data_IF_489553945254
#
_entry.id   IF_489553945254
#
_cell.length_a   1.000
_cell.length_b   1.000
_cell.length_c   1.000
_cell.angle_alpha   90.00
_cell.angle_beta   90.00
_cell.angle_gamma   90.00
#
_symmetry.space_group_name_H-M   'P 1'
#
loop_
_entity.id
_entity.type
_entity.pdbx_description
1 polymer ?
#
# COMPACT_ATOMS: atom_id res chain seq x y z
N UNK A 1 -16.41 -2.69 16.00
CA UNK A 1 -15.44 -1.60 14.94
C UNK A 1 -14.98 -1.33 15.35
N UNK A 2 -13.51 -1.13 15.24
CA UNK A 2 -12.83 -0.34 16.42
C UNK A 2 -12.75 1.49 15.88
N UNK A 3 -13.07 2.55 16.72
CA UNK A 3 -13.25 4.08 16.32
C UNK A 3 -11.80 4.62 15.58
N UNK A 4 -10.97 4.66 14.63
CA UNK A 4 -9.81 4.67 14.14
C UNK A 4 -9.82 6.26 13.90
N UNK A 5 -11.02 7.45 13.93
CA UNK A 5 -10.89 8.69 14.08
C UNK A 5 -10.59 9.26 15.13
N UNK A 6 -10.52 8.64 16.41
CA UNK A 6 -10.04 9.63 17.69
C UNK A 6 -8.35 8.83 17.82
N UNK A 7 -8.10 8.20 17.41
CA UNK A 7 -6.40 8.29 17.63
C UNK A 7 -6.00 8.99 16.90
N UNK A 8 -5.86 10.11 15.30
CA UNK A 8 -5.51 10.26 14.97
C UNK A 8 -4.90 12.10 15.02
N UNK A 9 -6.19 12.48 16.17
CA UNK A 9 -5.98 13.95 16.71
C UNK A 9 -5.64 13.66 17.85
N UNK A 10 -5.33 12.71 18.12
CA UNK A 10 -4.74 12.64 19.35
C UNK A 10 -3.34 12.57 19.67
N UNK A 11 -2.43 11.96 18.37
CA UNK A 11 -1.52 11.86 17.94
C UNK A 11 -0.76 13.48 17.73
N UNK A 12 -1.33 14.24 17.14
CA UNK A 12 -0.67 15.36 16.43
C UNK A 12 -0.23 16.53 17.35
N UNK A 13 -1.33 16.89 18.84
CA UNK A 13 -0.85 17.76 19.45
C UNK A 13 -0.77 17.28 21.30
N UNK A 14 0.21 16.05 21.19
CA UNK A 14 0.89 16.03 22.29
C UNK A 14 2.21 15.40 22.46
N UNK A 15 2.73 15.45 21.17
CA UNK A 15 4.18 14.89 20.75
C UNK A 15 5.05 15.89 21.05
N UNK A 16 5.85 16.15 22.19
CA UNK A 16 6.74 16.97 22.32
C UNK A 16 7.28 17.44 21.21
N UNK A 17 7.71 18.70 21.11
CA UNK A 17 8.16 19.31 20.56
C UNK A 17 10.31 18.58 20.66
N UNK A 18 10.62 18.40 19.83
CA UNK A 18 11.85 17.35 20.10
C UNK A 18 12.84 18.45 19.93
N UNK A 19 13.67 19.30 20.80
CA UNK A 19 14.57 20.45 20.56
C UNK A 19 15.65 19.51 19.40
N UNK A 20 16.25 20.72 18.63
CA UNK A 20 17.17 20.53 17.76
C UNK A 20 18.51 19.87 18.27
N UNK A 21 18.68 19.94 19.83
CA UNK A 21 19.50 19.97 20.81
C UNK A 21 19.25 17.98 21.19
N UNK A 22 18.34 17.97 21.14
CA UNK A 22 17.63 16.39 21.97
C UNK A 22 17.98 15.41 20.50
N UNK A 23 17.62 15.57 19.37
CA UNK A 23 17.79 15.18 17.99
C UNK A 23 19.58 14.28 18.18
N UNK A 24 20.13 15.51 18.66
CA UNK A 24 22.04 14.92 18.09
C UNK A 24 21.95 14.30 19.24
N UNK A 25 21.55 14.23 20.58
CA UNK A 25 21.46 12.46 21.83
C UNK A 25 20.61 11.78 21.30
N UNK A 26 19.72 11.43 20.69
CA UNK A 26 19.17 10.50 19.62
C UNK A 26 19.67 9.84 18.93
N UNK A 27 20.95 10.85 17.83
CA UNK A 27 21.44 9.85 17.01
C UNK A 27 22.03 8.62 17.20
N UNK A 28 23.17 8.91 17.72
CA UNK A 28 23.74 7.25 18.42
C UNK A 28 22.82 6.46 19.37
N UNK A 29 21.62 6.59 19.38
CA UNK A 29 20.84 5.96 19.92
C UNK A 29 20.15 5.23 18.85
N UNK A 30 19.44 5.79 17.94
CA UNK A 30 19.12 5.52 16.60
C UNK A 30 20.33 5.02 15.66
N UNK A 31 21.62 4.98 15.44
CA UNK A 31 22.39 4.89 14.98
C UNK A 31 22.91 3.19 14.94
N UNK A 32 23.07 2.78 17.10
CA UNK A 32 22.79 1.88 17.14
C UNK A 32 22.00 1.02 17.09
N UNK A 33 20.51 1.01 16.79
CA UNK A 33 19.66 0.51 16.33
C UNK A 33 19.54 0.42 14.97
N UNK A 34 19.94 1.51 14.18
CA UNK A 34 20.34 0.75 12.27
C UNK A 34 21.62 -0.13 12.10
N UNK A 35 22.06 -0.23 13.34
CA UNK A 35 23.43 -1.17 12.93
C UNK A 35 22.78 -2.48 12.01
N UNK A 36 23.52 -3.00 10.88
CA UNK A 36 22.89 -4.24 10.66
C UNK A 36 22.74 -5.36 11.66
N UNK A 37 21.26 -5.83 12.00
CA UNK A 37 21.44 -6.83 12.83
C UNK A 37 21.34 -8.26 11.72
N UNK A 38 22.28 -8.86 12.20
CA UNK A 38 22.38 -10.48 11.93
C UNK A 38 21.01 -10.96 12.02
N UNK A 39 20.22 -11.48 11.31
CA UNK A 39 18.86 -12.54 11.31
C UNK A 39 17.82 -11.63 10.84
N UNK A 40 16.77 -12.08 11.39
CA UNK A 40 15.46 -12.10 10.71
C UNK A 40 14.67 -11.32 11.46
N UNK A 41 14.16 -10.04 11.79
CA UNK A 41 13.42 -9.20 12.53
C UNK A 41 12.58 -9.84 13.98
N UNK A 42 12.98 -9.61 14.91
CA UNK A 42 12.09 -9.76 16.10
C UNK A 42 10.87 -9.96 15.74
N UNK A 43 10.10 -11.02 15.91
CA UNK A 43 8.61 -11.21 15.81
C UNK A 43 7.81 -9.82 16.09
N UNK A 44 6.90 -9.20 15.32
CA UNK A 44 6.23 -8.19 15.77
C UNK A 44 4.74 -8.02 15.39
N UNK A 45 3.99 -7.62 16.34
CA UNK A 45 2.65 -7.60 16.27
C UNK A 45 1.72 -7.98 15.17
N UNK A 46 2.50 -7.33 13.93
CA UNK A 46 2.04 -7.48 12.77
C UNK A 46 2.95 -8.12 11.66
N UNK A 47 2.46 -9.76 11.44
CA UNK A 47 3.61 -10.24 10.59
C UNK A 47 3.10 -9.97 8.89
N UNK A 48 3.61 -9.68 8.22
CA UNK A 48 3.54 -10.27 6.62
C UNK A 48 2.82 -11.66 5.98
N UNK A 49 1.47 -11.03 5.96
CA UNK A 49 1.02 -12.55 5.46
C UNK A 49 0.54 -12.23 3.57
N UNK A 50 0.87 -13.59 3.53
CA UNK A 50 0.40 -13.21 1.66
C UNK A 50 -0.59 -14.31 1.41
N UNK A 51 -1.85 -13.77 1.53
CA UNK A 51 -3.08 -14.29 1.10
C UNK A 51 -3.15 -14.81 -0.13
N UNK A 52 -3.45 -16.31 -0.67
CA UNK A 52 -3.88 -16.50 -2.12
C UNK A 52 -5.22 -16.51 -2.42
N UNK A 53 -5.28 -16.48 -3.62
CA UNK A 53 -6.61 -16.94 -4.32
C UNK A 53 -7.51 -17.99 -4.10
N UNK A 54 -8.47 -18.22 -3.87
CA UNK A 54 -8.84 -19.67 -3.34
C UNK A 54 -8.51 -20.58 -4.39
N UNK A 55 -7.70 -22.10 -4.18
CA UNK A 55 -8.38 -22.73 -5.22
C UNK A 55 -7.07 -22.89 -6.19
N UNK A 56 -6.09 -21.31 -6.12
CA UNK A 56 -4.78 -21.58 -7.04
C UNK A 56 -4.20 -22.40 -6.49
N UNK A 57 -3.33 -22.67 -7.88
CA UNK A 57 -1.85 -23.78 -8.34
C UNK A 57 -0.82 -22.68 -8.06
N UNK A 58 -0.51 -23.16 -6.99
CA UNK A 58 1.39 -22.37 -6.89
C UNK A 58 2.37 -22.70 -8.16
N UNK A 59 3.25 -21.76 -8.25
CA UNK A 59 3.83 -21.67 -9.18
C UNK A 59 5.26 -22.39 -8.93
N UNK A 60 5.69 -24.06 -9.55
CA UNK A 60 6.40 -24.98 -9.49
C UNK A 60 7.49 -24.19 -11.18
N UNK A 61 8.10 -23.05 -11.05
CA UNK A 61 9.15 -22.56 -12.23
C UNK A 61 10.43 -22.95 -11.53
N UNK A 62 10.76 -23.94 -12.77
CA UNK A 62 12.12 -24.14 -12.89
C UNK A 62 13.32 -22.88 -12.80
N UNK A 63 14.19 -22.50 -12.22
CA UNK A 63 15.55 -21.73 -12.62
C UNK A 63 15.85 -21.29 -13.84
N UNK A 64 16.17 -20.10 -14.68
CA UNK A 64 16.59 -19.53 -15.67
C UNK A 64 17.95 -20.17 -15.99
N UNK A 65 18.03 -20.36 -17.56
CA UNK A 65 19.26 -20.65 -17.87
C UNK A 65 20.34 -19.33 -17.55
N UNK A 66 21.52 -19.56 -17.03
CA UNK A 66 22.58 -19.03 -16.84
C UNK A 66 23.98 -19.40 -16.98
N UNK A 67 24.91 -18.20 -17.48
CA UNK A 67 26.06 -18.93 -17.63
C UNK A 67 27.06 -19.60 -16.05
N UNK A 68 28.08 -19.88 -16.52
CA UNK A 68 28.89 -20.25 -14.93
C UNK A 68 28.86 -19.06 -14.12
N UNK A 69 29.34 -18.02 -14.95
CA UNK A 69 29.73 -16.42 -14.08
C UNK A 69 28.90 -16.13 -12.96
N UNK A 70 27.70 -16.05 -13.92
CA UNK A 70 26.57 -15.70 -13.24
C UNK A 70 26.11 -16.80 -12.00
N UNK A 71 26.17 -18.09 -12.37
CA UNK A 71 25.87 -18.77 -10.85
C UNK A 71 26.44 -18.35 -10.33
N UNK A 72 28.20 -18.13 -10.04
CA UNK A 72 28.85 -18.25 -9.11
C UNK A 72 28.40 -16.91 -8.57
N UNK A 73 27.96 -16.17 -9.21
CA UNK A 73 27.69 -14.53 -8.55
C UNK A 73 26.12 -14.96 -7.55
N UNK A 74 25.30 -15.67 -8.09
CA UNK A 74 24.03 -16.27 -7.79
C UNK A 74 24.30 -16.35 -6.22
N UNK A 75 25.09 -17.90 -6.54
CA UNK A 75 24.95 -18.77 -5.31
C UNK A 75 26.24 -17.54 -4.35
N UNK A 76 27.15 -16.99 -4.42
CA UNK A 76 27.59 -16.07 -3.44
C UNK A 76 26.33 -15.01 -2.68
N UNK A 77 25.71 -14.60 -3.73
CA UNK A 77 24.48 -13.88 -2.81
C UNK A 77 23.44 -14.40 -1.81
N UNK A 78 23.15 -15.82 -2.52
CA UNK A 78 22.94 -16.74 -1.43
C UNK A 78 23.26 -17.17 -0.29
N UNK A 79 24.14 -17.27 -0.26
CA UNK A 79 25.15 -18.17 1.28
C UNK A 79 25.47 -16.72 1.65
N UNK A 80 25.79 -15.56 1.28
CA UNK A 80 25.60 -14.50 1.99
C UNK A 80 24.23 -14.18 2.78
N UNK A 81 23.08 -13.98 2.28
CA UNK A 81 21.70 -14.57 3.12
C UNK A 81 21.53 -15.20 3.72
N UNK A 82 21.74 -16.59 3.54
CA UNK A 82 21.90 -17.81 4.34
C UNK A 82 22.64 -17.67 5.20
N UNK A 83 23.90 -17.47 5.36
CA UNK A 83 24.77 -16.81 6.53
C UNK A 83 24.43 -15.55 7.83
N UNK A 84 23.82 -14.83 6.53
CA UNK A 84 22.78 -13.42 7.83
C UNK A 84 21.53 -14.18 8.15
N UNK A 85 21.36 -15.37 7.90
CA UNK A 85 19.71 -15.95 8.51
C UNK A 85 18.69 -15.42 7.89
N UNK A 86 18.70 -14.54 6.82
CA UNK A 86 17.64 -13.90 6.00
C UNK A 86 16.91 -14.62 5.29
N UNK A 87 17.43 -15.61 4.94
CA UNK A 87 16.76 -16.73 4.01
C UNK A 87 17.18 -18.27 4.41
N UNK A 88 16.36 -19.26 4.38
CA UNK A 88 16.57 -20.70 4.79
C UNK A 88 16.24 -21.61 3.53
N UNK A 89 16.79 -22.62 3.58
CA UNK A 89 16.09 -23.85 2.47
C UNK A 89 15.38 -24.10 3.04
N UNK A 90 14.08 -24.62 1.90
CA UNK A 90 12.60 -24.51 2.14
C UNK A 90 12.37 -25.59 1.15
N UNK A 91 11.13 -27.29 1.17
CA UNK A 91 11.01 -27.57 0.63
C UNK A 91 9.64 -27.64 0.11
N UNK A 92 9.71 -25.79 -0.11
CA UNK A 92 7.90 -25.59 -0.65
C UNK A 92 7.68 -26.22 -1.92
N UNK A 93 6.47 -26.25 -2.12
CA UNK A 93 5.63 -26.86 -3.27
C UNK A 93 5.62 -25.22 -4.47
N UNK A 94 5.67 -24.37 -3.92
CA UNK A 94 5.64 -23.01 -4.65
C UNK A 94 7.43 -22.71 -4.87
N UNK A 95 8.14 -22.51 -6.24
CA UNK A 95 9.02 -22.25 -6.20
C UNK A 95 8.96 -21.41 -7.93
N UNK A 96 9.60 -19.65 -7.34
CA UNK A 96 10.05 -19.09 -8.29
C UNK A 96 11.50 -18.82 -8.81
N UNK A 97 11.36 -18.88 -10.45
CA UNK A 97 13.03 -18.11 -10.59
C UNK A 97 13.44 -16.95 -10.24
N UNK A 98 14.74 -16.57 -10.12
CA UNK A 98 15.13 -15.76 -9.66
C UNK A 98 16.36 -15.14 -10.86
N UNK A 99 16.24 -14.11 -11.32
CA UNK A 99 16.86 -13.07 -12.16
C UNK A 99 18.23 -11.98 -11.27
N UNK A 100 19.36 -11.94 -12.11
CA UNK A 100 20.56 -10.92 -11.67
C UNK A 100 20.33 -9.89 -12.76
N UNK A 101 20.31 -8.66 -12.11
CA UNK A 101 20.05 -7.15 -12.15
C UNK A 101 21.38 -6.75 -12.34
N UNK A 102 22.03 -6.23 -13.51
CA UNK A 102 23.54 -5.34 -13.21
C UNK A 102 22.76 -4.20 -12.91
N UNK A 103 23.46 -3.89 -11.85
CA UNK A 103 23.55 -2.06 -11.47
C UNK A 103 24.15 -1.05 -11.98
N UNK A 104 24.19 -0.24 -12.04
CA UNK A 104 25.53 1.05 -12.57
C UNK A 104 26.75 1.32 -12.30
N UNK A 105 26.51 0.18 -10.88
CA UNK A 105 28.20 0.48 -9.89
C UNK A 105 28.77 -0.55 -10.42
N UNK A 106 28.45 -1.67 -11.70
CA UNK A 106 28.87 -2.71 -11.91
C UNK A 106 28.64 -4.22 -10.93
N UNK A 107 27.63 -3.88 -9.82
CA UNK A 107 27.36 -4.76 -9.42
C UNK A 107 26.13 -5.52 -9.58
N UNK A 108 26.18 -6.67 -9.27
CA UNK A 108 24.49 -7.61 -9.96
C UNK A 108 23.62 -7.64 -8.30
N UNK A 109 22.88 -7.04 -8.68
CA UNK A 109 21.19 -7.29 -7.74
C UNK A 109 20.46 -9.04 -8.02
N UNK A 110 20.42 -9.79 -6.83
CA UNK A 110 19.79 -10.95 -6.93
C UNK A 110 17.66 -10.22 -6.70
N UNK A 111 17.26 -10.66 -8.39
CA UNK A 111 15.15 -10.22 -7.74
C UNK A 111 14.76 -11.60 -7.89
N UNK A 112 13.60 -12.12 -7.40
CA UNK A 112 12.50 -12.98 -7.43
C UNK A 112 12.30 -12.67 -8.67
N UNK A 113 11.64 -13.55 -9.39
CA UNK A 113 10.66 -13.16 -9.95
C UNK A 113 9.00 -13.34 -9.86
N UNK A 114 8.38 -12.76 -8.89
CA UNK A 114 7.23 -13.27 -8.17
C UNK A 114 6.24 -12.56 -8.92
N UNK A 115 6.39 -12.51 -10.74
CA UNK A 115 5.63 -12.58 -11.54
C UNK A 115 3.94 -13.30 -11.01
N UNK A 116 4.42 -14.62 -10.74
CA UNK A 116 3.43 -15.57 -10.99
C UNK A 116 3.11 -15.80 -9.73
N UNK A 117 3.28 -15.36 -8.43
CA UNK A 117 3.35 -15.73 -7.37
C UNK A 117 2.04 -14.21 -7.20
N UNK A 118 2.30 -13.43 -7.67
CA UNK A 118 1.17 -11.93 -7.52
C UNK A 118 0.26 -11.75 -8.29
N UNK A 119 0.00 -12.87 -9.25
CA UNK A 119 -0.96 -12.93 -9.80
C UNK A 119 -1.95 -14.41 -9.47
N UNK A 120 -1.33 -14.96 -8.07
CA UNK A 120 -2.48 -15.99 -7.49
C UNK A 120 -2.44 -14.85 -6.15
N UNK A 121 -1.75 -14.34 -5.46
CA UNK A 121 -2.20 -13.51 -4.33
C UNK A 121 -3.38 -12.72 -4.58
N UNK A 122 -3.88 -12.38 -3.29
CA UNK A 122 -5.32 -11.72 -3.59
C UNK A 122 -4.61 -10.17 -2.96
N UNK A 123 -5.39 -9.09 -3.12
CA UNK A 123 -4.57 -7.98 -2.97
C UNK A 123 -5.26 -7.79 -1.75
N UNK A 124 -4.65 -8.19 -0.40
CA UNK A 124 -4.83 -7.15 0.46
C UNK A 124 -5.44 -6.02 0.51
N UNK A 125 -5.86 -5.13 1.12
CA UNK A 125 -6.51 -4.10 1.31
C UNK A 125 -5.75 -3.00 2.00
N UNK A 126 -4.87 -3.82 3.03
CA UNK A 126 -3.80 -2.95 3.95
C UNK A 126 -2.25 -3.23 3.35
N UNK A 127 -2.27 -2.93 1.81
CA UNK A 127 -0.81 -2.48 1.37
C UNK A 127 -0.81 -1.30 0.92
N UNK A 128 0.27 -0.29 1.83
CA UNK A 128 0.58 0.93 1.48
C UNK A 128 1.01 1.49 0.21
N UNK A 129 1.04 0.11 -0.86
CA UNK A 129 1.04 0.65 -2.57
C UNK A 129 0.09 0.36 -3.10
N UNK A 130 -1.18 0.01 -2.61
CA UNK A 130 -2.42 -0.17 -2.59
C UNK A 130 -3.60 0.96 -1.95
N UNK A 131 -3.14 2.39 -1.93
CA UNK A 131 -4.30 3.36 -1.48
C UNK A 131 -4.91 3.55 -2.76
N UNK A 132 -6.54 3.07 -3.04
CA UNK A 132 -6.93 3.10 -3.65
C UNK A 132 -7.62 4.35 -3.85
N UNK A 133 -7.42 4.96 -3.01
CA UNK A 133 -7.64 6.86 -3.05
C UNK A 133 -6.79 7.42 -3.69
N UNK A 134 -5.46 6.99 -3.57
CA UNK A 134 -4.35 7.85 -4.13
C UNK A 134 -4.02 7.53 -5.21
N UNK A 135 -4.71 5.91 -5.97
CA UNK A 135 -4.93 5.55 -7.22
C UNK A 135 -5.90 5.97 -8.38
N UNK A 136 -6.86 6.54 -7.39
CA UNK A 136 -8.07 7.26 -8.30
C UNK A 136 -7.87 8.96 -8.60
N UNK A 137 -7.19 9.07 -7.22
CA UNK A 137 -6.88 10.66 -7.32
C UNK A 137 -5.68 11.10 -8.61
N UNK A 138 -4.63 9.75 -8.91
CA UNK A 138 -3.63 10.21 -9.59
C UNK A 138 -4.35 9.70 -10.77
N UNK A 139 -4.80 8.84 -11.27
CA UNK A 139 -5.07 8.70 -12.39
C UNK A 139 -6.61 9.95 -12.75
N UNK A 140 -6.93 10.72 -11.93
CA UNK A 140 -8.25 11.92 -12.07
C UNK A 140 -6.95 12.85 -12.91
N UNK A 141 -5.90 13.38 -12.26
CA UNK A 141 -5.14 14.41 -12.18
C UNK A 141 -4.11 13.58 -13.38
N UNK A 142 -3.95 12.41 -13.49
CA UNK A 142 -3.01 11.91 -14.74
C UNK A 142 -3.98 12.12 -16.21
N UNK A 143 -5.24 12.18 -16.31
CA UNK A 143 -6.24 12.43 -17.29
C UNK A 143 -5.98 14.09 -17.33
N UNK A 144 -6.15 14.99 -16.39
CA UNK A 144 -6.37 16.08 -16.57
C UNK A 144 -5.03 16.82 -16.96
N UNK A 145 -3.65 16.45 -16.70
CA UNK A 145 -2.84 16.93 -17.46
C UNK A 145 -2.19 16.07 -18.60
N UNK A 146 -2.82 15.01 -18.47
CA UNK A 146 -2.79 15.08 -20.28
C UNK A 146 -3.68 16.01 -21.58
N UNK A 147 -4.94 16.24 -20.61
CA UNK A 147 -5.43 17.61 -21.52
C UNK A 147 -4.88 18.75 -21.71
N UNK A 148 -4.41 19.14 -20.72
CA UNK A 148 -3.77 20.42 -20.34
C UNK A 148 -1.86 20.55 -21.19
N UNK A 149 -1.36 19.75 -20.89
CA UNK A 149 -0.36 19.36 -21.13
C UNK A 149 -0.02 19.50 -23.30
N UNK A 150 -1.59 19.07 -23.67
CA UNK A 150 -1.04 18.53 -25.07
C UNK A 150 0.12 18.04 -25.75
N UNK A 151 0.71 18.66 -26.75
CA UNK A 151 1.94 17.89 -27.40
C UNK A 151 3.18 18.40 -27.24
N UNK A 152 3.28 19.28 -25.74
CA UNK A 152 4.70 19.46 -24.96
C UNK A 152 4.89 19.18 -23.68
N UNK A 153 4.85 17.87 -23.53
CA UNK A 153 5.19 17.54 -22.69
C UNK A 153 6.16 18.07 -21.34
N UNK A 154 7.09 18.59 -21.84
CA UNK A 154 7.99 19.40 -21.18
C UNK A 154 7.59 20.49 -19.95
N UNK A 155 6.18 20.78 -20.25
CA UNK A 155 5.87 21.92 -20.11
C UNK A 155 5.15 21.87 -18.76
N UNK A 156 4.87 20.30 -18.55
CA UNK A 156 3.71 19.76 -17.14
C UNK A 156 4.01 20.08 -16.00
N UNK A 157 5.38 20.65 -15.67
CA UNK A 157 5.39 21.27 -15.00
C UNK A 157 4.92 22.97 -14.23
N UNK A 158 4.61 23.67 -15.07
CA UNK A 158 3.86 25.00 -15.65
C UNK A 158 1.82 24.53 -15.49
N UNK A 159 1.57 23.10 -15.54
CA UNK A 159 0.52 23.36 -15.81
C UNK A 159 0.00 22.14 -14.69
N UNK A 160 0.77 21.77 -13.77
CA UNK A 160 1.02 21.10 -12.67
C UNK A 160 -0.09 21.99 -11.37
N UNK A 161 0.01 23.11 -11.16
CA UNK A 161 -0.60 23.77 -10.06
C UNK A 161 -2.01 24.25 -10.58
N UNK A 162 -2.13 24.27 -12.34
CA UNK A 162 -3.37 24.09 -12.80
C UNK A 162 -4.31 23.04 -12.56
N UNK A 163 -3.83 22.11 -12.61
CA UNK A 163 -4.34 20.58 -12.65
C UNK A 163 -4.72 20.21 -11.31
N UNK A 164 -4.41 20.80 -10.20
CA UNK A 164 -4.50 20.38 -8.94
C UNK A 164 -5.41 21.63 -8.50
N UNK A 165 -5.65 22.72 -8.54
CA UNK A 165 -6.45 24.31 -8.36
C UNK A 165 -7.80 23.31 -8.92
N UNK A 166 -7.93 22.95 -10.05
CA UNK A 166 -9.01 22.51 -10.76
C UNK A 166 -9.65 21.17 -10.32
N UNK A 167 -8.89 19.95 -10.01
CA UNK A 167 -9.29 18.86 -8.97
C UNK A 167 -10.13 19.57 -7.38
N UNK A 168 -9.14 20.36 -6.64
CA UNK A 168 -9.53 20.58 -5.83
C UNK A 168 -10.78 21.39 -5.57
N UNK A 169 -11.50 22.37 -6.60
CA UNK A 169 -12.43 22.74 -6.87
C UNK A 169 -13.58 21.42 -7.90
N UNK A 170 -13.40 20.65 -8.12
CA UNK A 170 -14.25 20.15 -8.55
C UNK A 170 -15.08 19.03 -7.48
N UNK A 171 -16.21 19.55 -8.22
CA UNK A 171 -17.01 18.64 -6.89
C UNK A 171 -16.82 17.00 -7.08
N UNK A 172 -16.85 16.21 -5.99
CA UNK A 172 -16.81 14.33 -6.18
C UNK A 172 -18.18 13.80 -6.39
N UNK A 173 -18.20 12.79 -7.02
CA UNK A 173 -19.68 11.95 -7.06
C UNK A 173 -20.17 11.70 -6.31
N UNK A 174 -18.99 11.10 -4.81
CA UNK A 174 -20.00 10.64 -3.59
C UNK A 174 -20.54 11.58 -3.05
N UNK A 175 -19.44 12.83 -2.62
CA UNK A 175 -19.96 13.84 -1.93
C UNK A 175 -20.40 14.69 -2.03
N UNK A 176 -20.59 14.98 -3.55
CA UNK A 176 -21.29 16.48 -4.01
C UNK A 176 -20.62 17.52 -3.65
N UNK A 177 -19.15 17.48 -3.12
CA UNK A 177 -18.72 18.51 -2.23
C UNK A 177 -17.26 18.40 -3.02
N UNK A 178 -16.65 19.87 -3.31
CA UNK A 178 -15.40 20.08 -3.94
C UNK A 178 -14.17 19.39 -2.54
N UNK A 179 -13.06 19.07 -2.74
CA UNK A 179 -11.67 19.14 -1.59
C UNK A 179 -11.82 20.22 -0.64
N UNK A 180 -12.32 21.49 -1.76
CA UNK A 180 -11.55 23.11 -1.36
C UNK A 180 -12.88 23.10 -0.27
N UNK A 181 -14.12 22.93 -1.08
CA UNK A 181 -15.30 22.80 -0.05
C UNK A 181 -14.89 22.26 1.24
N UNK A 182 -14.41 20.96 1.65
CA UNK A 182 -14.56 20.08 2.69
C UNK A 182 -13.26 20.53 3.38
N UNK A 183 -12.14 21.23 2.87
CA UNK A 183 -10.97 21.25 4.02
C UNK A 183 -11.47 22.82 4.76
N UNK A 184 -11.71 23.64 3.34
CA UNK A 184 -11.90 25.24 3.58
C UNK A 184 -13.25 25.55 4.26
N UNK A 185 -14.43 25.10 3.78
CA UNK A 185 -15.48 25.37 4.01
C UNK A 185 -15.75 26.25 2.74
N UNK A 186 -15.18 26.87 2.13
CA UNK A 186 -15.29 27.48 0.42
C UNK A 186 -14.37 27.07 -0.66
N UNK A 187 -15.23 27.42 -1.56
CA UNK A 187 -13.76 27.66 -2.74
C UNK A 187 -13.22 28.82 -2.74
N UNK A 188 -12.16 29.14 -3.28
CA UNK A 188 -10.68 29.53 -3.52
C UNK A 188 -12.13 30.67 -4.73
N UNK A 189 -11.87 31.94 -4.97
CA UNK A 189 -12.15 32.64 -6.35
C UNK A 189 -11.37 32.18 -7.72
N UNK A 190 -11.94 32.27 -8.91
CA UNK A 190 -11.40 31.66 -10.22
C UNK A 190 -11.01 33.30 -10.54
N UNK A 191 -9.69 33.54 -11.60
CA UNK A 191 -9.24 34.53 -12.44
C UNK A 191 -10.67 35.38 -12.85
N UNK A 192 -11.71 34.55 -13.19
CA UNK A 192 -12.87 35.09 -13.53
C UNK A 192 -13.74 35.68 -12.77
N UNK A 193 -14.20 35.03 -11.56
CA UNK A 193 -14.57 35.91 -10.40
C UNK A 193 -13.89 36.93 -9.59
N UNK A 194 -12.32 37.14 -9.96
CA UNK A 194 -12.02 38.28 -9.75
C UNK A 194 -12.41 39.38 -10.21
N UNK A 195 -13.02 40.33 -11.54
CA UNK A 195 -14.02 40.50 -12.18
C UNK A 195 -14.40 41.38 -10.73
N UNK A 196 -14.44 42.68 -10.91
CA UNK A 196 -15.50 43.62 -9.96
C UNK A 196 -16.62 43.32 -10.38
N UNK A 197 -17.31 42.63 -10.38
CA UNK A 197 -18.88 41.93 -9.89
C UNK A 197 -18.90 42.60 -8.99
N UNK A 198 -20.43 43.05 -8.66
CA UNK A 198 -21.17 43.25 -7.35
C UNK A 198 -20.93 42.16 -6.62
N UNK A 199 -20.14 41.28 -6.05
CA UNK A 199 -20.24 40.64 -5.50
C UNK A 199 -20.45 41.01 -4.07
N UNK A 200 -21.88 40.64 -3.21
CA UNK A 200 -22.77 40.48 -2.25
C UNK A 200 -21.58 39.52 -1.81
N UNK A 201 -20.47 39.69 -1.13
CA UNK A 201 -19.07 38.58 -0.31
C UNK A 201 -19.80 39.16 0.84
N UNK A 202 -21.02 39.15 1.80
CA UNK A 202 -21.15 39.53 3.00
C UNK A 202 -20.08 38.07 3.43
N UNK A 203 -18.90 39.12 3.79
CA UNK A 203 -17.77 38.57 4.90
C UNK A 203 -18.74 38.81 6.56
N UNK A 204 -19.19 38.11 6.72
CA UNK A 204 -20.05 38.11 8.18
C UNK A 204 -19.43 36.92 9.31
N UNK A 205 -18.79 38.23 10.45
CA UNK A 205 -17.86 37.28 11.25
C UNK A 205 -18.51 36.27 12.44
N UNK A 206 -17.78 36.17 13.12
CA UNK A 206 -17.36 35.30 14.01
C UNK A 206 -16.52 33.84 13.38
N UNK A 207 -15.37 33.34 14.21
CA UNK A 207 -14.79 32.08 13.75
C UNK A 207 -15.26 30.87 14.15
N UNK A 208 -15.86 30.71 15.26
CA UNK A 208 -16.84 29.98 15.59
C UNK A 208 -17.96 29.64 15.21
N UNK A 209 -18.77 30.30 14.65
CA UNK A 209 -19.85 29.94 13.47
C UNK A 209 -19.27 28.85 12.34
N UNK A 210 -18.37 29.31 11.95
CA UNK A 210 -17.34 28.84 10.57
C UNK A 210 -17.01 27.84 10.73
N UNK A 211 -16.58 27.28 11.99
CA UNK A 211 -15.89 26.13 13.03
C UNK A 211 -17.22 25.25 12.84
N UNK A 212 -18.08 25.48 13.66
CA UNK A 212 -19.74 25.12 13.53
C UNK A 212 -20.20 24.37 11.78
N UNK A 213 -20.14 25.09 11.51
CA UNK A 213 -20.38 25.11 9.90
C UNK A 213 -19.48 23.83 9.37
N UNK A 214 -18.49 23.73 9.74
CA UNK A 214 -17.66 23.08 8.96
C UNK A 214 -17.52 21.77 9.61
N UNK A 215 -17.68 21.51 10.81
CA UNK A 215 -18.07 20.18 11.43
C UNK A 215 -19.25 19.84 11.21
N UNK A 216 -20.19 20.85 10.97
CA UNK A 216 -21.77 19.69 10.42
C UNK A 216 -21.19 19.30 8.58
N UNK A 217 -20.44 19.91 8.16
CA UNK A 217 -20.07 19.70 6.88
C UNK A 217 -19.29 18.59 6.67
N UNK A 218 -18.60 18.47 7.82
CA UNK A 218 -17.71 16.91 7.66
C UNK A 218 -18.49 15.77 8.05
N UNK A 219 -19.30 16.18 9.01
CA UNK A 219 -20.35 14.69 9.64
C UNK A 219 -21.22 14.46 8.34
N UNK A 220 -21.78 15.68 7.76
CA UNK A 220 -22.83 15.48 6.31
C UNK A 220 -22.21 14.60 5.01
N UNK A 221 -20.51 14.45 5.07
CA UNK A 221 -19.91 14.35 4.33
C UNK A 221 -19.76 12.76 4.46
N UNK A 222 -19.32 12.59 5.79
CA UNK A 222 -18.75 11.52 6.30
C UNK A 222 -20.21 10.49 6.39
N UNK A 223 -21.26 10.93 7.07
CA UNK A 223 -21.94 10.16 6.82
C UNK A 223 -22.72 9.64 5.37
N UNK A 224 -22.60 10.54 4.43
CA UNK A 224 -22.44 10.05 2.41
C UNK A 224 -21.40 9.28 2.08
N UNK A 225 -20.25 9.22 2.47
CA UNK A 225 -19.13 8.51 2.14
C UNK A 225 -19.26 6.75 2.54
N UNK A 226 -20.05 6.44 4.37
CA UNK A 226 -20.68 5.55 4.65
C UNK A 226 -21.44 5.01 3.83
N UNK A 227 -22.63 5.45 3.72
CA UNK A 227 -23.52 4.87 3.35
C UNK A 227 -22.99 4.54 1.54
N UNK A 228 -22.37 5.22 0.73
CA UNK A 228 -22.04 4.86 -0.42
C UNK A 228 -21.07 3.82 -0.11
N UNK A 229 -20.06 3.74 0.40
CA UNK A 229 -19.25 2.40 0.91
C UNK A 229 -20.01 0.83 1.09
N UNK A 230 -20.94 1.48 1.97
CA UNK A 230 -22.16 0.21 2.53
C UNK A 230 -22.80 -0.45 0.95
N UNK A 231 -23.02 0.78 0.07
CA UNK A 231 -23.70 0.55 -1.03
C UNK A 231 -22.64 -0.29 -2.42
N UNK A 232 -21.73 0.34 -2.33
CA UNK A 232 -20.57 -0.72 -3.06
C UNK A 232 -20.10 -2.15 -2.31
N UNK A 233 -20.16 -2.14 -0.92
CA UNK A 233 -19.75 -3.18 -0.32
C UNK A 233 -20.97 -4.32 -0.59
N UNK A 234 -22.37 -3.89 -0.94
CA UNK A 234 -23.57 -4.73 -1.10
C UNK A 234 -23.21 -5.04 -2.47
N UNK A 235 -23.15 -4.16 -3.27
CA UNK A 235 -22.60 -4.71 -4.83
C UNK A 235 -21.37 -5.97 -5.13
N UNK A 236 -21.18 -5.21 -4.43
CA UNK A 236 -19.21 -6.60 -4.60
C UNK A 236 -19.40 -7.79 -3.96
N UNK A 237 -20.15 -7.28 -2.77
CA UNK A 237 -20.36 -9.07 -2.42
C UNK A 237 -21.82 -9.34 -2.34
N UNK A 238 -22.72 -9.06 -4.00
CA UNK A 238 -23.95 -10.18 -4.26
C UNK A 238 -23.08 -11.39 -4.79
N UNK A 239 -22.35 -11.39 -4.78
CA UNK A 239 -21.99 -13.01 -5.85
C UNK A 239 -20.95 -13.83 -4.64
N UNK A 240 -20.91 -12.95 -3.78
CA UNK A 240 -20.24 -13.35 -2.52
C UNK A 240 -20.64 -14.34 -1.03
N UNK A 241 -20.30 -15.50 -1.56
CA UNK A 241 -21.02 -16.50 -0.27
C UNK A 241 -19.27 -16.88 0.78
N UNK A 242 -20.29 -16.23 2.13
CA UNK A 242 -19.49 -16.65 3.55
C UNK A 242 -19.60 -18.36 3.22
N UNK A 243 -18.22 -18.51 3.64
CA UNK A 243 -17.53 -20.15 3.61
C UNK A 243 -17.17 -20.12 4.99
N UNK A 244 -18.80 -20.29 5.85
CA UNK A 244 -18.43 -20.95 7.10
C UNK A 244 -17.11 -22.27 7.37
N UNK A 245 -15.72 -21.74 7.26
CA UNK A 245 -14.93 -23.27 7.54
C UNK A 245 -14.82 -23.56 9.10
N UNK A 246 -16.14 -24.58 8.98
CA UNK A 246 -15.47 -25.37 10.56
C UNK A 246 -14.17 -25.99 10.47
N UNK A 247 -13.12 -25.25 11.49
CA UNK A 247 -12.04 -25.66 12.07
C UNK A 247 -11.82 -27.37 12.00
N UNK A 248 -11.32 -27.69 10.61
CA UNK A 248 -10.78 -29.37 11.07
C UNK A 248 -9.45 -29.03 10.43
N UNK A 249 -8.87 -29.76 11.02
CA UNK A 249 -7.07 -29.95 10.88
C UNK A 249 -6.76 -30.73 9.42
N UNK A 250 -5.87 -29.54 8.55
CA UNK A 250 -5.67 -29.97 7.51
C UNK A 250 -4.59 -31.30 7.23
N UNK A 251 -5.44 -32.44 6.73
CA UNK A 251 -4.23 -33.47 6.53
C UNK A 251 -3.33 -33.60 5.67
N UNK A 252 -2.05 -33.66 5.98
CA UNK A 252 -0.69 -33.82 4.18
C UNK A 252 -1.07 -35.47 4.21
N UNK A 253 -1.44 -35.51 3.03
CA UNK A 253 -1.39 -37.07 2.40
C UNK A 253 -0.34 -37.15 1.79
N UNK A 254 0.60 -38.11 1.95
CA UNK A 254 2.28 -37.98 1.27
C UNK A 254 2.00 -38.96 -0.13
N UNK A 255 1.88 -38.81 -1.18
CA UNK A 255 2.46 -40.31 -1.70
C UNK A 255 3.74 -40.79 -2.14
N UNK A 256 3.21 -42.47 -2.22
CA UNK A 256 4.36 -43.39 -1.57
C UNK A 256 6.06 -43.20 -2.15
N UNK A 257 5.85 -42.38 -3.16
CA UNK A 257 7.35 -42.57 -3.98
C UNK A 257 8.58 -41.94 -3.59
N UNK A 258 8.17 -41.28 -2.20
CA UNK A 258 9.85 -41.27 -1.79
C UNK A 258 10.04 -42.19 -0.88
N UNK A 259 10.23 -43.51 -0.23
CA UNK A 259 10.96 -43.98 0.86
C UNK A 259 12.40 -44.18 0.13
N UNK A 260 13.44 -43.81 0.46
CA UNK A 260 14.30 -44.85 0.40
C UNK A 260 14.08 -46.20 0.29
N UNK A 261 14.27 -47.57 -0.21
CA UNK A 261 13.94 -49.07 -0.15
C UNK A 261 14.76 -49.33 1.29
N UNK A 262 13.72 -49.39 2.76
CA UNK A 262 13.75 -50.17 3.22
C UNK A 262 12.60 -50.33 4.37
N UNK A 263 12.15 -51.26 4.64
CA UNK A 263 11.17 -51.82 5.31
C UNK A 263 11.15 -51.38 6.87
N UNK A 264 9.81 -50.34 6.68
CA UNK A 264 9.44 -50.68 8.49
C UNK A 264 8.29 -50.80 8.32
N UNK A 265 7.51 -51.67 9.77
CA UNK A 265 6.36 -52.78 9.72
C UNK A 265 5.24 -51.52 9.98
N UNK A 266 4.03 -52.06 9.81
CA UNK A 266 2.52 -51.72 10.29
C UNK A 266 2.75 -51.55 12.31
N UNK A 267 2.28 -50.24 12.00
CA UNK A 267 1.12 -50.77 13.53
C UNK A 267 0.23 -49.81 12.77
N UNK A 268 -0.96 -51.21 13.61
CA UNK A 268 -2.76 -51.29 13.49
C UNK A 268 -2.90 -50.55 14.91
N UNK A 269 -3.95 -50.05 14.35
CA UNK A 269 -5.11 -49.68 15.30
C UNK A 269 -4.90 -47.75 15.38
#
# INVERSE_FOLDING_TARGET
MADYTEEFDHLMLNEPFISYSDVYKLAPKVEKQLKETEGLPLMRNVQHCIDLVQRATLPNKAAYRMNPTENVKLQKQVDELLKKGMVQESMSPCAVSVLLIPKKNRFFRMCVDSIAVNKITTNSTYHPRTDGQTKLVNRSLGNLLKCLVGDNIRKWDLVQPQAEFAYNRSSSRTTSKSPFEVVYGCNPLRPLDLVPLPINLTYNGDGVEHARAIKELHEKVKLKIEKQNQKYAKQANKYRMVAIFKESLVWVHMSKERFPLGRHAELQQ
#
